data_IF_721141158357
#
_entry.id   IF_721141158357
#
_cell.length_a   1.000
_cell.length_b   1.000
_cell.length_c   1.000
_cell.angle_alpha   90.00
_cell.angle_beta   90.00
_cell.angle_gamma   90.00
#
_symmetry.space_group_name_H-M   'P 1'
#
loop_
_entity.id
_entity.type
_entity.pdbx_description
1 polymer ?
#
# COMPACT_ATOMS: atom_id res chain seq x y z
N UNK A 1 26.53 -28.45 -16.39
CA UNK A 1 26.74 -29.99 -15.56
C UNK A 1 25.40 -30.28 -15.82
N UNK A 2 25.48 -31.68 -16.93
CA UNK A 2 23.76 -32.22 -17.01
C UNK A 2 23.32 -33.02 -16.03
N UNK A 3 22.06 -33.28 -15.16
CA UNK A 3 21.64 -34.26 -14.21
C UNK A 3 21.65 -35.72 -14.72
N UNK A 4 21.95 -35.69 -16.39
CA UNK A 4 22.13 -37.60 -16.31
C UNK A 4 23.38 -37.64 -16.28
N UNK A 5 24.62 -37.28 -16.52
CA UNK A 5 26.15 -37.16 -16.17
C UNK A 5 26.59 -37.58 -14.81
N UNK A 6 25.78 -36.92 -14.19
CA UNK A 6 26.03 -37.09 -12.50
C UNK A 6 24.56 -36.56 -11.80
N UNK A 7 23.81 -37.91 -11.55
CA UNK A 7 22.47 -37.79 -10.59
C UNK A 7 23.01 -38.03 -9.29
N UNK A 8 22.76 -37.15 -8.54
CA UNK A 8 22.90 -36.75 -7.10
C UNK A 8 21.57 -37.38 -6.38
N UNK A 9 20.67 -37.41 -7.07
CA UNK A 9 19.39 -37.94 -6.21
C UNK A 9 19.34 -38.91 -5.11
N UNK A 10 20.11 -39.93 -5.45
CA UNK A 10 20.00 -41.51 -5.00
C UNK A 10 21.56 -41.30 -3.55
N UNK A 11 21.80 -39.70 -2.99
CA UNK A 11 23.14 -39.67 -2.61
C UNK A 11 22.18 -38.64 -1.66
N UNK A 12 22.40 -39.76 -0.16
CA UNK A 12 21.56 -38.60 1.01
C UNK A 12 22.74 -37.51 1.36
N UNK A 13 23.12 -36.48 1.47
CA UNK A 13 24.40 -35.65 2.01
C UNK A 13 23.92 -35.04 3.09
N UNK A 14 25.39 -35.53 4.61
CA UNK A 14 25.12 -35.33 5.62
C UNK A 14 24.32 -33.80 5.92
N UNK A 15 24.67 -32.94 4.69
CA UNK A 15 24.01 -31.13 4.97
C UNK A 15 22.80 -31.54 4.98
N UNK A 16 21.35 -32.10 4.41
CA UNK A 16 19.97 -32.66 3.98
C UNK A 16 19.83 -33.19 5.89
N UNK A 17 20.43 -34.01 5.83
CA UNK A 17 20.41 -34.76 7.33
C UNK A 17 21.01 -33.77 8.62
N UNK A 18 21.29 -32.97 8.22
CA UNK A 18 21.62 -32.01 9.02
C UNK A 18 20.90 -30.66 9.02
N UNK A 19 20.28 -30.57 8.28
CA UNK A 19 19.09 -29.39 7.95
C UNK A 19 17.53 -29.97 8.27
N UNK A 20 17.39 -31.60 8.18
CA UNK A 20 16.43 -31.63 8.29
C UNK A 20 16.28 -32.49 9.97
N UNK A 21 17.48 -32.10 10.08
CA UNK A 21 17.17 -32.89 12.04
C UNK A 21 17.65 -31.25 12.38
N UNK A 22 17.80 -30.09 12.20
CA UNK A 22 18.15 -28.81 12.88
C UNK A 22 20.10 -29.03 13.71
N UNK A 23 20.60 -29.99 13.33
CA UNK A 23 21.85 -30.57 14.20
C UNK A 23 22.48 -29.09 13.84
N UNK A 24 22.77 -28.64 15.58
CA UNK A 24 24.27 -27.51 15.44
C UNK A 24 22.91 -26.01 16.03
N UNK A 25 21.98 -26.54 15.36
CA UNK A 25 21.16 -24.72 15.83
C UNK A 25 21.05 -24.59 17.24
N UNK A 26 21.79 -23.90 17.85
CA UNK A 26 21.85 -23.03 19.18
C UNK A 26 20.70 -22.27 19.08
N UNK A 27 19.76 -22.34 20.57
CA UNK A 27 18.73 -21.12 20.42
C UNK A 27 19.48 -19.43 20.50
N UNK A 28 18.33 -18.64 19.67
CA UNK A 28 18.79 -17.37 19.58
C UNK A 28 18.99 -16.44 21.46
N UNK A 29 20.29 -16.07 20.71
CA UNK A 29 20.95 -15.42 22.21
C UNK A 29 19.81 -14.01 22.90
N UNK A 30 19.07 -13.55 22.35
CA UNK A 30 18.00 -12.93 22.48
C UNK A 30 16.68 -12.94 21.88
N UNK A 31 15.79 -12.57 23.08
CA UNK A 31 14.29 -13.13 22.68
C UNK A 31 13.62 -12.27 22.08
N UNK A 32 13.25 -12.21 21.14
CA UNK A 32 12.27 -11.20 20.18
C UNK A 32 13.22 -11.14 18.53
N UNK A 33 14.30 -11.46 18.11
CA UNK A 33 14.81 -10.92 16.78
C UNK A 33 14.17 -11.55 16.10
N UNK A 34 13.88 -10.98 14.81
CA UNK A 34 13.45 -10.93 13.55
C UNK A 34 13.59 -12.61 12.90
N UNK A 35 12.79 -13.30 12.40
CA UNK A 35 13.68 -14.79 12.22
C UNK A 35 13.15 -14.72 10.71
N UNK A 36 12.73 -13.54 9.55
CA UNK A 36 12.33 -13.15 8.61
C UNK A 36 13.05 -14.04 7.10
N UNK A 37 14.37 -14.36 7.93
CA UNK A 37 14.85 -15.22 6.99
C UNK A 37 15.64 -16.12 7.41
N UNK A 38 15.32 -16.92 8.06
CA UNK A 38 15.60 -18.61 8.71
C UNK A 38 14.76 -19.15 8.29
N UNK A 39 14.56 -20.89 7.83
CA UNK A 39 13.86 -21.45 7.48
C UNK A 39 12.30 -21.69 8.50
N UNK A 40 11.58 -22.52 7.81
CA UNK A 40 10.10 -22.75 8.29
C UNK A 40 10.80 -23.39 9.71
N UNK A 41 10.53 -23.55 10.83
CA UNK A 41 11.02 -24.88 12.08
C UNK A 41 10.12 -26.33 12.09
N UNK A 42 10.33 -27.42 11.51
CA UNK A 42 9.56 -28.50 10.83
C UNK A 42 9.15 -28.71 11.98
N UNK A 43 9.79 -28.92 13.32
CA UNK A 43 9.43 -29.44 14.68
C UNK A 43 8.23 -28.82 15.02
N UNK A 44 8.65 -27.63 14.81
CA UNK A 44 7.25 -26.78 15.50
C UNK A 44 5.86 -27.37 14.68
N UNK A 45 6.24 -26.95 13.20
CA UNK A 45 5.29 -27.91 12.41
C UNK A 45 4.14 -29.53 12.92
N UNK A 46 5.01 -29.79 13.12
CA UNK A 46 4.87 -31.20 13.72
C UNK A 46 4.40 -31.42 15.61
N UNK A 47 4.42 -30.19 16.20
CA UNK A 47 4.53 -29.45 17.61
C UNK A 47 5.56 -30.80 18.79
N UNK A 48 6.32 -31.01 17.91
CA UNK A 48 7.46 -31.20 18.84
C UNK A 48 8.89 -29.65 19.17
N UNK A 49 8.84 -28.85 18.78
CA UNK A 49 9.73 -27.68 19.29
C UNK A 49 9.94 -27.37 20.73
N UNK A 50 10.44 -27.98 21.24
CA UNK A 50 10.92 -27.48 22.51
C UNK A 50 11.70 -26.19 22.74
N UNK A 51 12.00 -25.56 21.37
CA UNK A 51 12.64 -24.11 21.88
C UNK A 51 11.98 -23.05 22.06
N UNK A 52 10.75 -23.44 22.06
CA UNK A 52 9.42 -21.81 21.92
C UNK A 52 10.12 -20.78 21.27
N UNK A 53 9.89 -19.74 21.72
CA UNK A 53 9.97 -18.47 20.97
C UNK A 53 11.13 -17.60 20.62
N UNK A 54 12.20 -18.90 21.21
CA UNK A 54 13.98 -18.78 20.95
C UNK A 54 14.10 -19.66 19.89
N UNK A 55 13.83 -20.15 19.35
CA UNK A 55 13.90 -21.17 17.95
C UNK A 55 14.53 -19.94 17.31
N UNK A 56 15.93 -20.56 16.69
CA UNK A 56 16.46 -19.91 15.71
C UNK A 56 15.88 -19.92 13.97
N UNK A 57 14.69 -20.98 13.92
CA UNK A 57 13.87 -21.36 12.71
C UNK A 57 12.32 -20.45 13.23
N UNK A 58 11.69 -20.28 11.78
CA UNK A 58 10.52 -19.44 12.31
C UNK A 58 9.09 -20.14 12.40
N UNK A 59 8.45 -19.76 13.44
CA UNK A 59 7.13 -20.46 13.81
C UNK A 59 6.39 -19.45 13.04
N UNK A 60 5.51 -20.66 12.45
CA UNK A 60 4.15 -20.04 11.42
C UNK A 60 3.06 -20.50 12.48
N UNK A 61 2.45 -19.34 13.10
CA UNK A 61 1.31 -19.65 14.21
C UNK A 61 -0.06 -18.76 13.44
N UNK A 62 -0.79 -20.08 13.01
CA UNK A 62 -2.38 -19.48 12.71
C UNK A 62 -2.47 -19.19 11.37
N UNK A 63 -3.16 -18.91 10.66
CA UNK A 63 -3.84 -18.41 9.36
C UNK A 63 -4.10 -17.23 9.46
N UNK A 64 -2.91 -16.53 8.36
CA UNK A 64 -2.67 -15.15 8.35
C UNK A 64 -3.25 -14.75 6.73
N UNK A 65 -4.06 -13.84 6.51
CA UNK A 65 -5.03 -13.49 5.71
C UNK A 65 -4.27 -12.65 4.43
N UNK A 66 -3.45 -11.72 4.88
CA UNK A 66 -2.89 -10.44 4.14
C UNK A 66 -1.68 -10.42 4.17
N UNK A 67 -0.45 -9.85 3.60
CA UNK A 67 0.78 -10.19 3.20
C UNK A 67 1.33 -8.73 3.85
N UNK A 68 2.22 -8.94 5.15
CA UNK A 68 2.83 -7.89 5.31
C UNK A 68 3.44 -6.86 4.90
N UNK A 69 2.81 -5.56 4.62
CA UNK A 69 3.47 -4.62 3.91
C UNK A 69 4.78 -4.05 4.76
N UNK A 70 5.11 -4.70 5.50
CA UNK A 70 6.55 -3.79 6.23
C UNK A 70 7.32 -5.08 6.11
N UNK A 71 7.20 -6.21 6.69
CA UNK A 71 8.26 -7.37 5.83
C UNK A 71 8.74 -7.76 4.42
N UNK A 72 7.67 -6.64 3.22
CA UNK A 72 7.96 -6.77 2.04
C UNK A 72 9.28 -5.85 2.12
N UNK A 73 9.41 -4.68 3.04
CA UNK A 73 10.41 -3.77 3.12
C UNK A 73 11.56 -4.01 3.71
N UNK A 74 11.84 -5.44 4.70
CA UNK A 74 12.82 -6.12 5.09
C UNK A 74 12.37 -4.93 6.87
N UNK A 75 11.29 -4.20 7.47
CA UNK A 75 11.10 -3.35 8.55
C UNK A 75 9.93 -4.05 9.22
N UNK A 76 9.89 -4.87 8.86
CA UNK A 76 9.29 -5.96 9.78
C UNK A 76 9.57 -5.78 11.33
N UNK A 77 9.62 -5.49 12.82
CA UNK A 77 9.87 -5.76 14.40
C UNK A 77 9.00 -6.99 15.05
N UNK A 78 7.74 -7.09 13.86
CA UNK A 78 7.25 -8.19 14.82
C UNK A 78 7.59 -9.30 14.88
N UNK A 79 8.53 -9.53 14.13
CA UNK A 79 8.80 -11.13 13.35
C UNK A 79 7.82 -12.15 13.10
N UNK A 80 7.76 -13.09 13.96
CA UNK A 80 6.62 -14.34 13.91
C UNK A 80 5.65 -13.93 14.59
N UNK A 81 5.37 -12.94 15.63
CA UNK A 81 4.65 -12.25 15.63
C UNK A 81 3.56 -11.39 15.41
N UNK A 82 4.03 -11.00 14.09
CA UNK A 82 3.37 -10.65 12.88
C UNK A 82 1.67 -11.08 12.94
N UNK A 83 0.50 -10.43 13.22
CA UNK A 83 -0.54 -10.51 12.77
C UNK A 83 -0.59 -10.50 10.87
N UNK A 84 0.09 -9.88 10.53
CA UNK A 84 0.26 -10.42 8.57
C UNK A 84 1.27 -11.16 8.74
N UNK A 85 0.53 -12.01 7.12
CA UNK A 85 1.53 -12.95 6.57
C UNK A 85 2.78 -12.71 5.87
N UNK A 86 3.91 -13.30 6.63
CA UNK A 86 5.37 -13.28 5.89
C UNK A 86 5.74 -14.20 4.75
N UNK A 87 4.62 -13.86 3.62
CA UNK A 87 5.44 -14.88 2.51
C UNK A 87 4.87 -14.24 1.27
N UNK A 88 5.44 -14.54 -0.01
CA UNK A 88 4.98 -13.87 -1.33
C UNK A 88 4.16 -13.99 -1.81
N UNK A 89 3.23 -14.18 -1.21
CA UNK A 89 1.54 -14.33 -2.10
C UNK A 89 1.02 -13.20 -2.89
N UNK A 90 1.16 -12.93 -3.99
CA UNK A 90 0.41 -11.94 -4.81
C UNK A 90 -0.81 -11.54 -5.01
N UNK A 91 -1.86 -12.58 -4.61
CA UNK A 91 -3.12 -12.57 -4.23
C UNK A 91 -3.62 -12.44 -2.92
N UNK A 92 -3.01 -12.28 -1.76
CA UNK A 92 -3.38 -11.67 -0.65
C UNK A 92 -2.67 -10.83 -0.41
N UNK A 93 -1.97 -9.98 -1.18
CA UNK A 93 -1.29 -8.31 -1.22
C UNK A 93 -2.68 -7.23 -0.52
N UNK A 94 -2.06 -6.75 0.00
CA UNK A 94 -2.86 -5.33 0.60
C UNK A 94 -3.37 -4.64 -0.55
N UNK A 95 -4.51 -3.97 -0.88
CA UNK A 95 -4.77 -2.96 -1.68
C UNK A 95 -4.55 -1.69 -1.79
N UNK A 96 -4.26 -1.21 -3.13
CA UNK A 96 -3.60 0.04 -2.93
C UNK A 96 -4.64 1.30 -2.22
N UNK A 97 -4.34 1.38 -1.12
CA UNK A 97 -5.23 2.56 -0.21
C UNK A 97 -5.48 3.62 -0.50
N UNK A 98 -4.67 4.27 -2.03
CA UNK A 98 -4.94 5.79 -2.99
C UNK A 98 -6.06 4.80 -3.98
N UNK A 99 -5.66 4.24 -4.16
CA UNK A 99 -7.20 3.51 -5.27
C UNK A 99 -8.65 3.37 -4.41
N UNK A 100 -8.17 2.57 -3.65
CA UNK A 100 -9.62 2.67 -2.84
C UNK A 100 -10.49 4.04 -2.26
N UNK A 101 -9.31 5.05 -2.42
CA UNK A 101 -10.25 6.16 -1.94
C UNK A 101 -10.22 7.55 -3.14
N UNK A 102 -9.57 7.47 -4.13
CA UNK A 102 -9.33 7.97 -5.43
C UNK A 102 -9.63 7.19 -6.66
N UNK A 103 -10.24 6.14 -6.11
CA UNK A 103 -10.77 5.22 -7.63
C UNK A 103 -9.21 5.09 -8.94
N UNK A 104 -9.51 5.14 -10.44
CA UNK A 104 -8.47 5.17 -11.34
C UNK A 104 -7.91 6.53 -11.54
N UNK A 105 -8.11 7.85 -10.56
CA UNK A 105 -7.45 8.70 -10.85
C UNK A 105 -6.52 8.51 -10.04
N UNK A 106 -6.24 7.37 -9.35
CA UNK A 106 -4.71 6.96 -8.53
C UNK A 106 -3.63 7.37 -9.48
N UNK A 107 -2.83 8.46 -9.36
CA UNK A 107 -1.16 8.66 -9.72
C UNK A 107 -0.22 7.13 -9.71
N UNK A 108 -0.51 6.34 -8.66
CA UNK A 108 0.41 5.29 -8.46
C UNK A 108 -0.44 4.07 -9.37
N UNK A 109 1.00 3.40 -9.98
CA UNK A 109 0.42 2.08 -10.82
C UNK A 109 -0.17 1.19 -9.89
N UNK A 110 -1.08 0.43 -9.78
CA UNK A 110 -1.84 -0.82 -8.68
C UNK A 110 -1.52 -1.54 -9.09
N UNK A 111 -1.51 -2.91 -8.43
CA UNK A 111 -1.46 -4.33 -8.31
C UNK A 111 -2.05 -4.65 -9.85
N UNK A 112 -0.66 -5.18 -10.98
CA UNK A 112 -1.45 -5.77 -12.30
C UNK A 112 -2.58 -6.47 -12.28
N UNK A 113 -3.78 -6.13 -12.53
CA UNK A 113 -4.79 -6.74 -12.77
C UNK A 113 -4.83 -6.83 -14.16
N UNK A 114 -4.45 -8.45 -14.64
CA UNK A 114 -4.45 -9.15 -15.61
C UNK A 114 -5.26 -8.43 -16.75
N UNK A 115 -4.22 -8.06 -17.92
CA UNK A 115 -5.13 -7.24 -18.96
C UNK A 115 -5.87 -8.07 -20.02
N UNK A 116 -7.31 -7.95 -20.11
CA UNK A 116 -7.80 -8.39 -21.00
C UNK A 116 -6.79 -8.69 -22.59
N UNK A 117 -6.41 -9.84 -22.94
CA UNK A 117 -6.44 -10.04 -24.21
C UNK A 117 -7.27 -9.78 -25.27
N UNK A 118 -8.55 -10.35 -25.20
CA UNK A 118 -9.22 -9.49 -25.96
C UNK A 118 -9.32 -8.32 -26.12
N UNK A 119 -9.14 -7.53 -25.31
CA UNK A 119 -9.46 -6.17 -25.42
C UNK A 119 -8.12 -5.52 -25.93
N UNK A 120 -6.85 -6.09 -25.88
CA UNK A 120 -5.56 -5.57 -25.97
C UNK A 120 -5.64 -5.75 -26.94
N UNK A 121 -6.53 -6.84 -28.28
CA UNK A 121 -6.28 -6.97 -29.66
C UNK A 121 -7.38 -6.26 -30.46
N UNK A 122 -7.84 -4.96 -29.68
CA UNK A 122 -9.02 -4.59 -29.64
C UNK A 122 -10.14 -4.47 -29.85
N UNK A 123 -11.16 -5.68 -29.08
CA UNK A 123 -12.57 -5.67 -28.76
C UNK A 123 -12.36 -6.95 -28.00
N UNK A 124 -13.11 -6.57 -26.97
CA UNK A 124 -13.83 -7.76 -26.17
C UNK A 124 -15.52 -7.50 -25.66
N UNK A 125 -15.88 -9.01 -26.34
CA UNK A 125 -17.27 -9.06 -26.39
C UNK A 125 -17.97 -8.70 -25.10
N UNK A 126 -17.35 -9.22 -23.96
CA UNK A 126 -17.88 -8.93 -22.37
C UNK A 126 -17.84 -6.78 -21.95
N UNK A 127 -17.31 -6.22 -23.29
CA UNK A 127 -17.30 -4.87 -22.59
C UNK A 127 -16.72 -4.02 -21.75
N UNK A 128 -16.90 -3.24 -20.99
CA UNK A 128 -16.96 -2.56 -19.76
C UNK A 128 -17.19 -3.50 -18.34
N UNK A 129 -17.81 -4.80 -18.45
CA UNK A 129 -17.86 -5.46 -17.71
C UNK A 129 -17.49 -6.90 -17.72
N UNK A 130 -16.19 -6.51 -18.81
CA UNK A 130 -15.21 -7.74 -18.33
C UNK A 130 -14.75 -7.79 -16.90
N UNK A 131 -14.31 -8.94 -17.17
CA UNK A 131 -13.47 -9.80 -15.96
C UNK A 131 -12.13 -9.22 -15.76
N UNK A 132 -11.28 -8.69 -16.76
CA UNK A 132 -10.26 -8.93 -17.13
C UNK A 132 -9.83 -7.17 -17.35
N UNK A 133 -9.03 -6.32 -17.10
CA UNK A 133 -8.74 -5.06 -17.00
C UNK A 133 -8.23 -4.45 -18.77
N UNK A 134 -9.56 -3.60 -18.53
CA UNK A 134 -9.18 -3.00 -20.01
C UNK A 134 -8.17 -1.46 -20.04
N UNK A 135 -6.90 -1.29 -20.45
CA UNK A 135 -6.62 -0.13 -20.43
C UNK A 135 -7.41 1.01 -21.62
N UNK A 136 -7.60 2.11 -20.73
CA UNK A 136 -7.67 3.04 -21.35
C UNK A 136 -6.44 3.78 -22.27
N UNK A 137 -6.74 3.03 -23.55
CA UNK A 137 -5.75 4.27 -24.30
C UNK A 137 -6.51 5.87 -24.63
N UNK A 138 -5.95 6.61 -23.99
CA UNK A 138 -5.92 8.24 -24.79
C UNK A 138 -5.49 8.03 -25.84
N UNK A 139 -6.28 8.32 -26.88
CA UNK A 139 -5.41 8.43 -28.21
C UNK A 139 -5.49 10.13 -28.02
N UNK A 140 -4.84 11.35 -28.63
CA UNK A 140 -5.18 12.41 -28.85
C UNK A 140 -6.18 12.39 -30.02
N UNK A 141 -7.84 12.39 -30.03
CA UNK A 141 -8.37 12.57 -31.07
C UNK A 141 -8.86 13.62 -31.31
N UNK A 142 -8.68 14.41 -32.35
CA UNK A 142 -9.08 15.62 -32.81
C UNK A 142 -9.98 16.00 -32.79
N UNK A 143 -10.36 17.39 -32.34
CA UNK A 143 -11.91 18.16 -32.87
C UNK A 143 -12.67 17.66 -33.60
N UNK A 144 -14.06 17.18 -33.39
CA UNK A 144 -15.66 17.33 -33.59
C UNK A 144 -16.61 16.90 -33.14
N UNK A 145 -17.61 17.49 -33.05
CA UNK A 145 -18.66 18.16 -31.97
C UNK A 145 -19.34 16.80 -32.10
N UNK A 146 -19.66 16.52 -30.36
CA UNK A 146 -20.79 15.40 -30.06
C UNK A 146 -21.77 15.88 -29.82
N UNK A 147 -23.31 16.37 -30.60
CA UNK A 147 -24.26 17.14 -30.14
C UNK A 147 -25.07 16.57 -28.59
N UNK A 148 -25.35 17.40 -28.29
CA UNK A 148 -25.84 17.14 -26.18
C UNK A 148 -27.18 16.41 -26.17
N UNK A 149 -26.60 15.40 -25.36
CA UNK A 149 -28.15 14.27 -24.86
C UNK A 149 -29.04 14.78 -24.52
N UNK A 150 -30.25 14.96 -24.06
CA UNK A 150 -31.16 15.77 -23.70
C UNK A 150 -31.29 15.10 -21.92
N UNK A 151 -31.39 16.53 -21.53
CA UNK A 151 -31.34 16.71 -20.22
C UNK A 151 -32.72 16.11 -19.50
N UNK A 152 -32.33 14.90 -18.93
CA UNK A 152 -33.71 14.70 -17.98
C UNK A 152 -34.34 15.36 -16.70
N UNK A 153 -35.34 16.26 -16.42
CA UNK A 153 -35.65 17.16 -15.49
C UNK A 153 -35.92 16.67 -14.46
N UNK A 154 -35.72 17.04 -13.13
CA UNK A 154 -36.36 16.53 -11.42
C UNK A 154 -37.20 18.10 -11.81
N UNK A 155 -37.80 17.67 -10.43
CA UNK A 155 -39.09 18.61 -10.12
C UNK A 155 -38.59 19.29 -9.01
N UNK A 156 -38.83 20.47 -8.74
CA UNK A 156 -38.22 21.54 -7.36
C UNK A 156 -39.15 21.29 -6.03
N UNK A 157 -38.61 21.11 -5.00
CA UNK A 157 -38.41 20.94 -3.78
C UNK A 157 -38.25 21.95 -3.39
N UNK A 158 -39.90 22.53 -2.41
CA UNK A 158 -40.09 24.01 -2.03
C UNK A 158 -38.75 24.30 -0.78
N UNK A 159 -37.90 25.25 -0.54
CA UNK A 159 -37.69 26.03 0.28
C UNK A 159 -38.35 27.18 0.36
N UNK A 160 -38.88 27.10 2.01
CA UNK A 160 -39.42 28.48 2.31
C UNK A 160 -37.85 29.09 3.59
N UNK A 161 -38.25 30.52 3.43
CA UNK A 161 -36.82 31.08 4.52
C UNK A 161 -37.71 31.80 5.74
N UNK A 162 -37.04 31.76 6.78
CA UNK A 162 -37.07 33.04 7.91
C UNK A 162 -36.11 33.05 8.70
N UNK A 163 -35.42 34.27 8.90
CA UNK A 163 -35.15 34.95 9.98
C UNK A 163 -34.38 34.54 11.20
N UNK A 164 -33.59 36.00 11.39
CA UNK A 164 -32.23 35.97 12.54
C UNK A 164 -33.30 35.77 14.06
N UNK A 165 -32.39 35.54 14.63
CA UNK A 165 -32.18 35.76 16.34
C UNK A 165 -30.99 35.20 17.15
N UNK A 166 -30.72 35.90 18.45
CA UNK A 166 -29.38 36.34 18.87
C UNK A 166 -29.34 35.41 20.38
N UNK A 167 -28.01 35.10 21.15
CA UNK A 167 -27.46 34.77 21.85
C UNK A 167 -27.90 33.72 22.96
N UNK A 168 -27.06 33.18 23.93
CA UNK A 168 -25.85 33.25 24.48
C UNK A 168 -25.41 31.82 25.56
N UNK A 169 -24.22 31.68 25.17
CA UNK A 169 -23.42 31.16 26.11
C UNK A 169 -23.43 30.13 27.03
N UNK A 170 -22.42 29.07 26.67
CA UNK A 170 -21.43 29.01 27.62
C UNK A 170 -20.16 27.79 27.45
N UNK A 171 -19.38 28.28 27.81
CA UNK A 171 -17.71 28.05 27.83
C UNK A 171 -17.58 26.08 28.43
N UNK A 172 -16.79 25.56 27.49
CA UNK A 172 -15.28 26.22 27.21
C UNK A 172 -14.40 25.02 26.83
N UNK A 173 -13.14 25.90 26.15
CA UNK A 173 -12.19 25.14 26.04
C UNK A 173 -11.56 23.71 24.32
N UNK A 174 -11.35 24.76 23.03
CA UNK A 174 -10.30 24.21 22.68
C UNK A 174 -10.26 25.25 21.35
N UNK A 175 -9.04 26.09 21.79
CA UNK A 175 -8.53 27.13 21.03
C UNK A 175 -9.16 26.72 19.43
N UNK A 176 -9.82 27.37 18.97
CA UNK A 176 -10.04 27.62 17.53
C UNK A 176 -9.43 28.52 16.82
N UNK A 177 -8.56 28.08 16.44
CA UNK A 177 -7.46 29.59 15.12
C UNK A 177 -8.25 29.41 13.83
N UNK A 178 -9.19 30.15 13.97
CA UNK A 178 -9.71 29.87 11.89
C UNK A 178 -8.17 30.09 10.93
N UNK A 179 -8.77 30.29 10.00
CA UNK A 179 -7.35 30.39 8.91
C UNK A 179 -6.84 31.49 9.33
N UNK A 180 -5.84 31.20 9.07
CA UNK A 180 -4.79 32.95 9.14
C UNK A 180 -4.90 33.61 7.70
N UNK A 181 -5.25 34.84 7.81
CA UNK A 181 -5.52 35.89 6.64
C UNK A 181 -4.02 35.45 5.67
N UNK A 182 -4.28 35.35 4.57
CA UNK A 182 -2.76 35.13 3.41
C UNK A 182 -1.98 36.19 3.60
N UNK A 183 -1.98 37.64 4.34
CA UNK A 183 -1.14 38.80 4.40
C UNK A 183 -0.17 38.24 5.85
N UNK A 184 -0.96 37.84 6.69
CA UNK A 184 0.04 36.76 8.01
C UNK A 184 0.58 35.37 7.77
N UNK A 185 0.16 35.07 6.32
CA UNK A 185 1.27 33.64 5.88
C UNK A 185 2.95 34.22 4.82
N UNK A 186 3.67 33.67 6.28
CA UNK A 186 5.04 33.69 5.58
C UNK A 186 5.69 32.51 4.69
N UNK A 187 5.45 32.64 3.23
CA UNK A 187 6.37 31.96 2.76
C UNK A 187 7.92 31.32 3.31
N UNK A 188 7.74 29.70 3.58
CA UNK A 188 9.48 29.32 3.77
C UNK A 188 10.53 29.27 2.74
N UNK A 189 10.19 29.59 1.51
CA UNK A 189 10.95 29.34 0.72
C UNK A 189 11.65 31.03 0.06
N UNK A 190 10.83 32.40 0.43
CA UNK A 190 11.46 33.49 0.26
C UNK A 190 11.42 34.17 1.29
N UNK A 191 10.23 34.10 2.23
CA UNK A 191 10.52 34.87 3.75
C UNK A 191 9.16 36.16 3.24
N UNK A 192 8.92 35.93 2.29
CA UNK A 192 7.56 37.28 1.98
C UNK A 192 6.05 36.92 2.38
N UNK A 193 5.45 37.59 2.85
CA UNK A 193 4.25 37.46 3.60
C UNK A 193 3.08 37.28 2.08
N UNK A 194 1.90 36.78 2.15
CA UNK A 194 0.65 37.24 1.73
C UNK A 194 0.31 35.94 0.71
N UNK A 195 1.44 34.42 0.97
CA UNK A 195 1.27 33.59 -0.63
C UNK A 195 1.57 32.09 0.71
N UNK A 196 1.60 30.91 0.39
CA UNK A 196 1.74 29.66 0.41
C UNK A 196 3.14 29.28 -0.32
N UNK A 197 3.60 28.16 0.36
CA UNK A 197 5.11 28.16 -0.59
C UNK A 197 5.07 27.28 -1.37
N UNK A 198 3.38 26.85 -2.34
CA UNK A 198 3.04 25.67 -3.34
C UNK A 198 2.86 26.67 -4.47
N UNK A 199 2.70 27.96 -3.68
CA UNK A 199 2.32 28.93 -5.04
C UNK A 199 3.40 30.55 -5.13
N UNK A 200 4.48 30.18 -4.68
CA UNK A 200 5.90 30.91 -4.81
C UNK A 200 6.46 31.22 -6.18
N UNK A 201 6.00 32.23 -6.70
CA UNK A 201 6.74 32.66 -7.79
C UNK A 201 8.48 32.53 -8.05
N UNK A 202 9.03 32.71 -7.28
CA UNK A 202 10.65 32.55 -6.46
C UNK A 202 11.22 31.63 -7.18
N UNK A 203 10.18 30.00 -6.98
CA UNK A 203 11.10 28.95 -7.63
C UNK A 203 11.99 28.82 -6.04
N UNK A 204 12.67 27.02 -6.25
CA UNK A 204 13.32 26.69 -5.59
C UNK A 204 14.63 27.21 -5.02
N UNK A 205 15.26 28.40 -5.84
CA UNK A 205 16.49 28.88 -6.21
C UNK A 205 16.68 30.53 -4.84
N UNK A 206 15.69 30.60 -4.29
CA UNK A 206 15.70 32.35 -3.66
C UNK A 206 16.28 31.86 -2.41
N UNK A 207 16.63 30.86 -2.27
CA UNK A 207 17.53 30.48 -0.38
C UNK A 207 18.87 31.38 -0.69
N UNK A 208 19.47 31.48 -1.70
CA UNK A 208 21.10 32.20 -1.64
C UNK A 208 21.10 33.25 -1.74
N UNK A 209 19.78 34.23 -1.62
CA UNK A 209 20.03 35.94 -2.17
C UNK A 209 19.63 36.89 -0.50
N UNK A 210 20.00 35.95 0.70
CA UNK A 210 20.11 37.09 1.91
C UNK A 210 21.64 35.72 3.13
N UNK A 211 22.45 36.83 2.55
CA UNK A 211 23.30 37.24 3.46
C UNK A 211 23.76 38.59 3.83
#
# INVERSE_FOLDING_TARGET
MQEIIASVDHIKFDLEIAVEQQLGAQPLPFPGMDKSGAAVCEFFLKAACGKGGMCPFRHISGEKTVVCKHWLRGLCKKGDQCEFLHEYDMTKMPECYFYSKFGPLCRHRHTRRVICVNYLVGFCPEGPSCKFMHPRFELPMGTTEQPPLPQQTQPPAKRTPQVIGVMQSQNSSAGNRGPRPLEQVTCYKCGEKGHYANRCTKGHLAFLSGQ
#
